data_IF_342043432953
#
_entry.id   IF_342043432953
#
_cell.length_a   1.000
_cell.length_b   1.000
_cell.length_c   1.000
_cell.angle_alpha   90.00
_cell.angle_beta   90.00
_cell.angle_gamma   90.00
#
_symmetry.space_group_name_H-M   'P 1'
#
loop_
_entity.id
_entity.type
_entity.pdbx_description
1 polymer ?
#
# COMPACT_ATOMS: atom_id res chain seq x y z
N UNK A 1 -0.65 -40.06 -38.31
CA UNK A 1 -1.15 -38.77 -37.68
C UNK A 1 -1.71 -38.63 -37.02
N UNK A 2 -2.57 -39.48 -36.11
CA UNK A 2 -3.37 -39.07 -34.79
C UNK A 2 -2.33 -38.73 -33.94
N UNK A 3 -0.99 -38.79 -33.56
CA UNK A 3 -0.25 -38.08 -32.70
C UNK A 3 -0.09 -36.64 -32.81
N UNK A 4 -0.26 -36.41 -34.28
CA UNK A 4 -0.29 -34.68 -34.45
C UNK A 4 -1.15 -33.65 -34.13
N UNK A 5 -2.58 -34.56 -34.51
CA UNK A 5 -3.63 -33.73 -34.11
C UNK A 5 -3.97 -33.83 -32.37
N UNK A 6 -3.75 -35.15 -31.49
CA UNK A 6 -4.07 -35.14 -30.36
C UNK A 6 -2.57 -33.78 -29.41
N UNK A 7 -1.70 -33.81 -30.29
CA UNK A 7 -0.37 -33.09 -29.57
C UNK A 7 -0.96 -31.92 -30.16
N UNK A 8 -2.13 -30.49 -31.06
CA UNK A 8 -2.37 -29.94 -31.02
C UNK A 8 -3.41 -29.67 -30.33
N UNK A 9 -4.44 -30.45 -30.26
CA UNK A 9 -5.66 -30.40 -28.88
C UNK A 9 -5.01 -30.25 -27.61
N UNK A 10 -3.79 -30.95 -27.36
CA UNK A 10 -3.21 -30.83 -25.94
C UNK A 10 -2.78 -29.57 -26.00
N UNK A 11 -2.13 -29.06 -26.83
CA UNK A 11 -1.11 -27.52 -27.06
C UNK A 11 -2.84 -26.25 -26.70
N UNK A 12 -3.51 -26.29 -27.57
CA UNK A 12 -4.74 -25.21 -27.51
C UNK A 12 -5.44 -25.15 -26.27
N UNK A 13 -5.45 -26.31 -25.31
CA UNK A 13 -6.04 -26.73 -23.89
C UNK A 13 -4.98 -26.08 -22.70
N UNK A 14 -3.83 -26.41 -23.12
CA UNK A 14 -3.12 -25.52 -22.48
C UNK A 14 -2.47 -24.27 -22.64
N UNK A 15 -2.72 -23.69 -24.02
CA UNK A 15 -2.42 -22.20 -24.07
C UNK A 15 -3.86 -21.21 -23.55
N UNK A 16 -5.18 -22.11 -23.84
CA UNK A 16 -6.06 -21.31 -23.05
C UNK A 16 -6.42 -21.52 -21.39
N UNK A 17 -5.56 -22.10 -20.93
CA UNK A 17 -5.71 -22.47 -19.36
C UNK A 17 -4.42 -21.35 -19.15
N UNK A 18 -3.40 -21.25 -19.82
CA UNK A 18 -2.18 -20.03 -19.44
C UNK A 18 -2.83 -19.01 -19.52
N UNK A 19 -3.63 -18.25 -20.98
CA UNK A 19 -4.61 -17.37 -20.79
C UNK A 19 -5.16 -16.71 -19.37
N UNK A 20 -6.17 -17.90 -19.20
CA UNK A 20 -7.37 -17.50 -18.26
C UNK A 20 -6.53 -17.44 -16.73
N UNK A 21 -5.02 -18.04 -16.72
CA UNK A 21 -4.27 -18.15 -15.61
C UNK A 21 -3.57 -16.37 -15.60
N UNK A 22 -3.13 -15.91 -17.02
CA UNK A 22 -2.57 -14.54 -17.06
C UNK A 22 -3.49 -13.37 -16.47
N UNK A 23 -4.85 -13.51 -17.04
CA UNK A 23 -6.10 -12.86 -16.56
C UNK A 23 -6.72 -12.46 -15.42
N UNK A 24 -6.16 -13.90 -14.10
CA UNK A 24 -6.68 -13.91 -12.48
C UNK A 24 -4.95 -13.08 -11.99
N UNK A 25 -4.26 -13.58 -12.40
CA UNK A 25 -2.86 -12.64 -12.49
C UNK A 25 -2.31 -11.38 -12.42
N UNK A 26 -3.16 -10.81 -13.59
CA UNK A 26 -3.31 -9.36 -13.76
C UNK A 26 -4.47 -8.66 -12.73
N UNK A 27 -5.45 -9.40 -12.36
CA UNK A 27 -6.23 -8.30 -11.76
C UNK A 27 -5.81 -8.92 -10.01
N UNK A 28 -5.19 -9.82 -9.67
CA UNK A 28 -3.96 -9.85 -8.47
C UNK A 28 -3.20 -8.55 -8.43
N UNK A 29 -2.35 -8.56 -9.06
CA UNK A 29 -1.51 -7.30 -9.34
C UNK A 29 -2.32 -5.86 -8.79
N UNK A 30 -3.42 -5.53 -9.27
CA UNK A 30 -4.62 -4.59 -9.64
C UNK A 30 -4.80 -4.11 -8.07
N UNK A 31 -5.62 -5.34 -7.51
CA UNK A 31 -5.64 -5.41 -6.29
C UNK A 31 -4.51 -4.96 -4.89
N UNK A 32 -3.35 -5.91 -5.56
CA UNK A 32 -2.45 -5.40 -5.06
C UNK A 32 -1.65 -3.89 -4.99
N UNK A 33 -2.26 -3.31 -5.57
CA UNK A 33 -1.97 -1.83 -6.57
C UNK A 33 -2.62 -0.92 -5.69
N UNK A 34 -4.04 -1.35 -5.73
CA UNK A 34 -4.89 -0.68 -5.14
C UNK A 34 -4.92 -0.84 -3.08
N UNK A 35 -4.48 -1.66 -2.87
CA UNK A 35 -4.32 -1.71 -1.16
C UNK A 35 -2.89 -1.20 -0.79
N UNK A 36 -1.99 -1.17 -1.65
CA UNK A 36 -1.08 -0.02 -1.45
C UNK A 36 -1.20 0.94 -1.57
N UNK A 37 -1.81 1.49 -2.46
CA UNK A 37 -2.60 3.10 -2.64
C UNK A 37 -3.57 3.43 -1.16
N UNK A 38 -4.34 2.52 -0.60
CA UNK A 38 -5.03 2.67 0.09
C UNK A 38 -3.94 2.92 1.62
N UNK A 39 -3.17 1.91 1.43
CA UNK A 39 -2.36 2.10 2.38
C UNK A 39 -1.08 3.49 2.80
N UNK A 40 -0.91 3.52 1.56
CA UNK A 40 -0.09 5.34 1.29
C UNK A 40 -0.81 5.90 1.88
N UNK A 41 -2.22 6.43 1.36
CA UNK A 41 -3.15 7.31 1.57
C UNK A 41 -3.36 7.50 3.29
N UNK A 42 -3.49 6.35 3.85
CA UNK A 42 -4.07 6.40 5.27
C UNK A 42 -2.32 6.71 5.80
N UNK A 43 -1.64 6.05 5.42
CA UNK A 43 -0.40 6.36 6.16
C UNK A 43 0.56 7.93 6.05
N UNK A 44 -0.17 8.88 5.33
CA UNK A 44 0.43 10.34 5.14
C UNK A 44 -0.89 10.58 5.86
N UNK A 45 -2.10 10.28 6.13
CA UNK A 45 -2.74 11.16 6.69
C UNK A 45 -2.54 10.66 8.77
N UNK A 46 -2.10 9.96 8.90
CA UNK A 46 -1.80 9.44 9.93
C UNK A 46 -0.44 10.29 10.34
N UNK A 47 0.34 10.25 9.54
CA UNK A 47 1.92 10.48 9.86
C UNK A 47 2.84 11.75 8.98
N UNK A 48 1.96 12.23 7.28
CA UNK A 48 2.59 13.09 7.16
C UNK A 48 1.94 14.03 7.13
N UNK A 49 2.53 15.23 6.77
CA UNK A 49 2.54 16.44 6.50
C UNK A 49 1.97 17.37 7.85
N UNK A 50 1.36 18.53 7.71
CA UNK A 50 1.54 19.70 8.78
C UNK A 50 -0.12 19.12 9.35
N UNK A 51 -1.25 18.62 9.02
CA UNK A 51 -2.67 18.29 9.71
C UNK A 51 -2.17 16.73 9.84
N UNK A 52 -1.32 16.13 10.06
CA UNK A 52 -1.35 14.75 10.64
C UNK A 52 -1.72 14.16 11.63
N UNK A 53 -2.25 13.45 12.06
CA UNK A 53 -2.76 13.16 13.42
C UNK A 53 -1.86 12.69 14.62
N UNK A 54 -0.63 12.26 13.94
CA UNK A 54 0.40 12.10 14.93
C UNK A 54 1.13 13.85 15.38
N UNK A 55 0.91 14.53 14.35
CA UNK A 55 1.49 15.84 14.70
C UNK A 55 0.69 16.60 15.61
N UNK A 56 -0.87 16.81 15.25
CA UNK A 56 -1.95 16.87 16.30
C UNK A 56 -2.03 16.53 17.95
N UNK A 57 -1.91 14.89 17.68
CA UNK A 57 -1.23 14.69 19.11
C UNK A 57 -0.16 14.92 19.90
N UNK A 58 0.50 14.92 19.33
CA UNK A 58 2.08 15.81 19.79
C UNK A 58 2.02 17.04 20.56
N UNK A 59 1.44 18.00 19.40
CA UNK A 59 0.91 19.46 19.74
C UNK A 59 -0.28 19.72 21.19
N UNK A 60 -1.25 18.35 21.50
CA UNK A 60 -1.73 18.62 22.21
C UNK A 60 -1.46 17.92 23.74
N UNK A 61 0.16 17.23 23.55
CA UNK A 61 0.42 16.86 24.76
C UNK A 61 1.41 17.66 25.22
N UNK A 62 1.74 18.60 24.32
CA UNK A 62 2.66 19.71 24.23
C UNK A 62 2.00 20.71 24.98
N UNK A 63 0.52 21.09 24.69
CA UNK A 63 -0.36 21.92 25.24
C UNK A 63 -1.11 21.60 26.87
N UNK A 64 -0.16 20.69 27.50
CA UNK A 64 -0.04 20.05 28.58
C UNK A 64 -1.10 18.77 29.26
N UNK A 65 -1.79 18.39 27.83
CA UNK A 65 -2.55 16.74 27.82
C UNK A 65 -1.30 15.49 28.87
N UNK A 66 -1.65 15.14 29.96
CA UNK A 66 -1.10 14.26 30.76
C UNK A 66 -1.60 13.08 30.45
N UNK A 67 -0.21 12.32 29.62
CA UNK A 67 -0.38 11.06 29.24
C UNK A 67 0.80 10.22 29.20
N UNK A 68 0.94 8.98 29.66
CA UNK A 68 1.97 8.37 29.67
C UNK A 68 1.96 7.08 29.04
N UNK A 69 1.50 7.34 27.76
CA UNK A 69 2.16 6.66 26.40
C UNK A 69 2.63 7.73 25.61
N UNK A 70 3.34 7.31 24.79
CA UNK A 70 4.18 7.73 23.41
C UNK A 70 4.01 7.17 22.43
N UNK A 71 3.60 8.51 21.64
CA UNK A 71 4.08 7.80 20.24
C UNK A 71 5.54 7.01 19.60
N UNK A 72 5.33 5.88 18.94
CA UNK A 72 6.39 5.48 18.75
C UNK A 72 7.39 6.10 17.85
N UNK A 73 8.45 5.75 17.74
CA UNK A 73 9.23 6.00 17.16
C UNK A 73 9.47 6.36 15.71
N UNK A 74 9.37 5.52 14.87
CA UNK A 74 8.80 5.31 13.89
C UNK A 74 7.78 6.28 13.10
N UNK A 75 6.97 6.50 13.77
CA UNK A 75 6.02 7.73 13.33
C UNK A 75 6.28 9.34 14.27
N UNK A 76 7.73 9.11 14.70
CA UNK A 76 8.11 10.49 14.97
C UNK A 76 8.88 11.41 13.96
N UNK A 77 9.83 10.81 12.94
CA UNK A 77 10.48 11.04 11.95
C UNK A 77 10.07 12.28 10.83
N UNK A 78 8.43 12.26 10.99
CA UNK A 78 7.62 12.90 10.21
C UNK A 78 7.80 14.64 10.68
N UNK A 79 8.50 14.72 11.97
CA UNK A 79 8.17 15.89 13.15
C UNK A 79 9.95 16.70 12.48
N UNK A 80 10.72 16.13 12.43
CA UNK A 80 12.37 16.39 12.21
C UNK A 80 12.08 17.36 10.97
N UNK A 81 11.20 17.54 9.87
CA UNK A 81 11.55 18.12 8.97
C UNK A 81 11.02 19.69 9.11
N UNK A 82 12.36 20.77 8.96
CA UNK A 82 12.27 22.40 9.47
C UNK A 82 11.32 22.91 8.36
N UNK A 83 11.19 22.30 6.98
CA UNK A 83 10.40 22.66 5.75
C UNK A 83 9.35 23.25 5.89
N UNK A 84 8.23 22.59 7.28
CA UNK A 84 7.00 22.72 7.53
C UNK A 84 7.01 24.11 7.93
N UNK A 85 7.50 24.66 8.55
CA UNK A 85 7.73 26.21 9.44
C UNK A 85 7.76 27.65 8.74
N UNK A 86 7.92 27.55 7.17
CA UNK A 86 8.25 27.99 6.24
C UNK A 86 6.73 28.84 5.39
N UNK A 87 5.53 29.20 5.54
CA UNK A 87 4.77 29.90 4.77
C UNK A 87 4.30 31.18 5.63
#
# INVERSE_FOLDING_TARGET
>A
VQNVKDIFERGTKLYEKINGFLEEFVKIGEKISGAHESYKNAHNKLSEGRGSMVRQAEMLKNLGLKTTKSIPSEFKKVLEDPSSEKL
#
